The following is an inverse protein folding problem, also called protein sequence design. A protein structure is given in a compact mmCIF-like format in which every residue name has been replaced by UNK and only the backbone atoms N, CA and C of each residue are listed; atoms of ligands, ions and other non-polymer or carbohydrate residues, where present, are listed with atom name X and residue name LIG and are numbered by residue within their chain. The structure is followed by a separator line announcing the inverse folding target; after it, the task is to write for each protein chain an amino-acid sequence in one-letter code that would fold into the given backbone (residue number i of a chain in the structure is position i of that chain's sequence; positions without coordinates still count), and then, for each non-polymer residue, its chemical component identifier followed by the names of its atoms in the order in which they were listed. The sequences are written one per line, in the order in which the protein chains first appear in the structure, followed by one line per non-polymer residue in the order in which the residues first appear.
data_IF_543145964370
#
_entry.id   IF_543145964370
#
_cell.length_a   1.000
_cell.length_b   1.000
_cell.length_c   1.000
_cell.angle_alpha   90.00
_cell.angle_beta   90.00
_cell.angle_gamma   90.00
#
_symmetry.space_group_name_H-M   'P 1'
#
loop_
_entity.id
_entity.type
_entity.pdbx_description
1 polymer ?
#
# COMPACT_ATOMS: atom_id res chain seq x y z
N UNK A 1 -20.76 -55.74 19.61
CA UNK A 1 -19.30 -54.67 19.18
C UNK A 1 -20.00 -53.96 18.16
N UNK A 2 -20.82 -52.65 18.48
CA UNK A 2 -21.02 -51.58 17.26
C UNK A 2 -20.47 -50.57 16.83
N UNK A 3 -19.85 -50.24 16.21
CA UNK A 3 -19.39 -49.13 16.00
C UNK A 3 -19.48 -48.37 14.29
N UNK A 4 -20.71 -47.43 14.87
CA UNK A 4 -20.00 -46.10 13.96
C UNK A 4 -20.62 -44.93 14.66
N UNK A 5 -20.65 -43.51 14.74
CA UNK A 5 -20.16 -43.34 13.09
C UNK A 5 -19.06 -41.90 13.15
N UNK A 6 -18.17 -42.21 12.47
CA UNK A 6 -17.93 -40.70 11.61
C UNK A 6 -18.18 -39.22 12.28
N UNK A 7 -16.52 -38.87 12.63
CA UNK A 7 -16.83 -37.40 12.99
C UNK A 7 -16.28 -36.73 12.29
N UNK A 8 -17.45 -35.76 12.24
CA UNK A 8 -17.50 -34.51 10.74
C UNK A 8 -15.48 -34.03 11.08
N UNK A 9 -15.18 -33.74 9.75
CA UNK A 9 -13.92 -33.43 9.88
C UNK A 9 -14.62 -31.84 9.60
N UNK A 10 -13.78 -30.70 10.38
CA UNK A 10 -13.96 -29.36 10.34
C UNK A 10 -13.82 -29.06 9.32
N UNK A 11 -14.97 -28.17 8.76
CA UNK A 11 -14.81 -27.12 7.11
C UNK A 11 -13.91 -26.52 7.50
N UNK A 12 -12.82 -25.66 6.30
CA UNK A 12 -11.85 -25.48 5.98
C UNK A 12 -12.48 -23.76 6.94
N UNK A 13 -11.78 -22.93 7.77
CA UNK A 13 -11.80 -21.70 7.90
C UNK A 13 -12.08 -21.09 7.04
N UNK A 14 -13.18 -20.35 6.60
CA UNK A 14 -13.34 -19.42 5.51
C UNK A 14 -12.64 -18.57 5.87
N UNK A 15 -11.09 -18.04 5.58
CA UNK A 15 -10.32 -16.80 5.57
C UNK A 15 -11.26 -16.08 4.77
N UNK A 16 -11.79 -14.74 5.42
CA UNK A 16 -11.65 -13.43 5.03
C UNK A 16 -11.67 -13.15 3.33
N UNK A 17 -12.11 -13.01 2.40
CA UNK A 17 -12.13 -12.46 1.08
C UNK A 17 -11.27 -11.76 0.93
N UNK A 18 -9.66 -11.90 1.21
CA UNK A 18 -8.89 -11.08 1.07
C UNK A 18 -8.67 -10.28 -0.15
N UNK A 19 -8.02 -8.84 -0.65
CA UNK A 19 -8.26 -8.33 -1.79
C UNK A 19 -6.97 -9.10 -2.93
N UNK A 20 -5.62 -9.70 -1.99
CA UNK A 20 -4.65 -9.78 -2.35
C UNK A 20 -4.65 -11.27 -2.35
N UNK A 21 -5.42 -12.07 -2.63
CA UNK A 21 -5.62 -13.61 -2.77
C UNK A 21 -4.97 -13.95 -4.29
N UNK A 22 -3.97 -14.69 -4.84
CA UNK A 22 -3.42 -14.81 -5.60
C UNK A 22 -5.03 -15.43 -6.84
N UNK A 23 -6.06 -16.70 -6.18
CA UNK A 23 -6.65 -17.53 -6.85
C UNK A 23 -7.76 -16.48 -7.47
N UNK A 24 -7.99 -16.97 -8.66
CA UNK A 24 -9.04 -16.04 -9.78
C UNK A 24 -10.43 -15.83 -8.90
N UNK A 25 -11.15 -15.02 -8.60
CA UNK A 25 -12.51 -15.47 -8.50
C UNK A 25 -13.44 -13.78 -8.69
N UNK A 26 -14.40 -13.86 -8.04
CA UNK A 26 -15.26 -12.58 -8.80
C UNK A 26 -15.04 -11.47 -8.26
N UNK A 27 -13.80 -11.27 -7.95
CA UNK A 27 -13.66 -9.90 -8.23
C UNK A 27 -12.97 -9.57 -9.28
N UNK A 28 -12.08 -10.45 -9.88
CA UNK A 28 -11.59 -10.38 -11.19
C UNK A 28 -12.64 -9.98 -12.33
N UNK A 29 -14.21 -10.15 -12.13
CA UNK A 29 -15.04 -9.98 -13.44
C UNK A 29 -15.10 -8.52 -12.95
N UNK A 30 -15.29 -8.18 -12.16
CA UNK A 30 -15.58 -6.47 -11.34
C UNK A 30 -14.74 -5.79 -12.17
N UNK A 31 -15.58 -4.53 -12.63
CA UNK A 31 -14.77 -3.34 -13.72
C UNK A 31 -13.82 -3.15 -12.20
N UNK A 32 -12.69 -2.97 -12.99
CA UNK A 32 -11.06 -2.91 -12.75
C UNK A 32 -11.11 -1.34 -12.63
N UNK A 33 -10.49 -1.38 -11.02
CA UNK A 33 -9.92 0.30 -10.80
C UNK A 33 -8.71 0.08 -10.57
N UNK A 34 -7.74 1.75 -10.29
CA UNK A 34 -6.50 1.54 -9.69
C UNK A 34 -6.51 2.80 -9.09
N UNK A 35 -6.22 2.82 -7.90
CA UNK A 35 -5.12 3.83 -7.11
C UNK A 35 -3.93 4.53 -7.55
N UNK A 36 -3.98 5.88 -8.50
CA UNK A 36 -2.93 6.24 -8.85
C UNK A 36 -1.98 7.12 -7.78
N UNK A 37 -0.57 6.86 -7.82
CA UNK A 37 0.12 7.78 -7.13
C UNK A 37 1.12 8.62 -8.05
N UNK A 38 1.57 9.53 -7.47
CA UNK A 38 2.41 10.16 -8.63
C UNK A 38 3.85 11.25 -7.74
N UNK A 39 4.59 10.23 -7.72
CA UNK A 39 5.89 10.83 -6.62
C UNK A 39 7.20 11.81 -7.52
N UNK A 40 6.71 12.78 -7.03
CA UNK A 40 7.62 14.07 -7.70
C UNK A 40 9.67 13.71 -7.76
N UNK A 41 10.16 13.43 -8.81
CA UNK A 41 11.25 13.24 -8.54
C UNK A 41 12.38 14.44 -9.75
N UNK A 42 12.75 15.22 -9.22
CA UNK A 42 13.58 16.44 -9.71
C UNK A 42 14.80 15.67 -10.25
N UNK A 43 15.87 15.95 -11.17
CA UNK A 43 17.04 15.45 -11.71
C UNK A 43 18.17 16.09 -10.50
N UNK A 44 18.34 17.23 -10.40
CA UNK A 44 18.78 17.70 -8.90
C UNK A 44 18.98 17.42 -7.37
N UNK A 45 17.82 17.27 -7.22
CA UNK A 45 17.41 16.53 -5.99
C UNK A 45 16.69 15.49 -6.16
N UNK A 46 16.99 14.39 -6.10
CA UNK A 46 15.79 13.44 -5.76
C UNK A 46 15.93 12.95 -4.48
N UNK A 47 14.41 12.40 -4.31
CA UNK A 47 14.01 12.44 -2.69
C UNK A 47 14.67 10.85 -2.52
N UNK A 48 15.26 10.60 -1.18
CA UNK A 48 16.00 9.42 -0.32
C UNK A 48 14.47 8.20 -0.39
N UNK A 49 15.43 7.17 -1.00
CA UNK A 49 13.99 6.11 -1.14
C UNK A 49 13.11 5.93 -0.14
N UNK A 50 14.15 6.02 1.22
CA UNK A 50 13.22 5.59 2.70
C UNK A 50 12.14 6.77 2.55
N UNK A 51 12.70 7.73 2.42
CA UNK A 51 11.45 9.00 2.31
C UNK A 51 10.36 9.08 1.62
N UNK A 52 10.84 8.81 0.35
CA UNK A 52 9.67 8.03 -0.34
C UNK A 52 8.36 7.30 -0.70
N UNK A 53 8.87 6.40 -0.43
CA UNK A 53 8.56 4.91 0.60
C UNK A 53 7.67 5.37 1.90
N UNK A 54 7.80 5.69 2.60
CA UNK A 54 7.02 6.56 3.80
C UNK A 54 6.11 7.51 3.70
N UNK A 55 6.50 8.19 2.41
CA UNK A 55 5.66 9.40 2.05
C UNK A 55 4.73 8.66 1.29
N UNK A 56 4.89 7.97 0.40
CA UNK A 56 3.77 6.97 -0.40
C UNK A 56 2.76 6.61 0.35
N UNK A 57 3.18 5.71 1.17
CA UNK A 57 2.49 4.76 2.55
C UNK A 57 1.69 5.77 3.03
N UNK A 58 1.83 7.06 3.84
CA UNK A 58 1.43 7.94 4.36
C UNK A 58 0.22 9.10 3.35
N UNK A 59 0.47 8.80 1.85
CA UNK A 59 -0.89 9.05 0.70
C UNK A 59 -1.68 8.29 0.65
N UNK A 60 -1.33 6.88 0.65
CA UNK A 60 -2.27 5.97 0.70
C UNK A 60 -3.38 6.17 1.99
N UNK A 61 -3.19 6.57 3.25
CA UNK A 61 -3.92 6.23 4.36
C UNK A 61 -4.52 7.59 4.30
N UNK A 62 -4.02 8.75 3.82
CA UNK A 62 -4.59 9.85 3.84
C UNK A 62 -5.88 10.10 2.49
N UNK A 63 -5.43 9.09 1.57
CA UNK A 63 -6.60 9.43 1.05
C UNK A 63 -7.78 8.19 1.48
N UNK A 64 -7.11 7.05 2.51
CA UNK A 64 -8.30 5.96 2.96
C UNK A 64 -9.55 7.20 3.86
N UNK A 65 -8.66 7.69 5.10
CA UNK A 65 -9.12 8.36 5.45
C UNK A 65 -9.81 10.37 5.33
N UNK A 66 -9.30 10.33 4.04
CA UNK A 66 -10.12 11.63 3.70
C UNK A 66 -11.87 11.80 3.73
N UNK A 67 -12.29 12.78 4.17
CA UNK A 67 -13.90 12.86 4.16
C UNK A 67 -14.38 12.71 2.63
N UNK A 68 -13.61 13.15 1.99
CA UNK A 68 -14.26 12.94 0.64
C UNK A 68 -14.00 11.72 -0.12
N UNK A 69 -13.49 10.75 0.86
CA UNK A 69 -13.32 9.12 0.07
C UNK A 69 -14.06 7.88 0.92
N UNK A 70 -15.30 9.20 1.78
CA UNK A 70 -16.11 7.98 2.87
C UNK A 70 -17.37 8.27 3.12
N UNK A 71 -18.05 7.55 3.10
CA UNK A 71 -19.31 8.04 3.34
C UNK A 71 -20.18 8.60 2.03
N UNK A 72 -20.96 9.49 2.04
CA UNK A 72 -21.06 10.15 0.55
C UNK A 72 -20.71 11.06 -0.07
N UNK A 73 -19.45 11.00 0.17
CA UNK A 73 -17.86 12.13 -0.11
C UNK A 73 -17.96 11.80 -1.92
N UNK A 74 -17.25 12.92 -2.23
CA UNK A 74 -17.09 12.94 -3.81
C UNK A 74 -16.36 11.89 -4.30
N UNK A 75 -15.10 11.22 -3.45
CA UNK A 75 -14.73 10.09 -4.13
C UNK A 75 -15.01 8.95 -3.87
N UNK A 76 -15.95 8.48 -2.51
CA UNK A 76 -16.33 7.44 -1.89
C UNK A 76 -16.82 6.23 -2.70
N UNK A 77 -17.78 6.70 -3.55
CA UNK A 77 -18.09 5.51 -5.01
C UNK A 77 -16.72 4.59 -5.41
N UNK A 78 -15.91 5.74 -6.12
CA UNK A 78 -14.45 4.85 -7.09
C UNK A 78 -13.64 4.58 -5.42
N UNK A 79 -13.41 5.06 -4.23
CA UNK A 79 -13.06 4.21 -3.69
C UNK A 79 -13.46 2.76 -2.83
N UNK A 80 -14.86 2.48 -3.28
CA UNK A 80 -15.65 1.45 -3.11
C UNK A 80 -15.43 0.64 -4.20
N UNK A 81 -15.40 1.13 -5.40
CA UNK A 81 -15.60 -0.03 -6.24
C UNK A 81 -14.02 -0.39 -6.68
N UNK A 82 -12.89 0.65 -6.22
CA UNK A 82 -11.68 0.30 -6.14
C UNK A 82 -11.43 -0.99 -4.76
N UNK A 83 -11.55 -0.78 -3.79
CA UNK A 83 -11.50 -1.89 -2.85
C UNK A 83 -12.23 -3.30 -2.83
N UNK A 84 -13.81 -3.05 -3.54
CA UNK A 84 -14.29 -4.57 -3.87
C UNK A 84 -13.78 -5.29 -5.13
N UNK A 85 -12.91 -4.71 -5.74
CA UNK A 85 -12.42 -5.42 -6.93
C UNK A 85 -10.93 -6.23 -6.71
N UNK A 86 -10.22 -6.12 -7.15
CA UNK A 86 -8.62 -6.31 -7.29
C UNK A 86 -7.63 -5.50 -7.55
N UNK A 87 -7.22 -4.92 -5.62
CA UNK A 87 -6.78 -3.45 -5.16
C UNK A 87 -5.19 -3.40 -6.24
N UNK A 88 -5.10 -2.65 -7.16
CA UNK A 88 -3.95 -1.66 -7.78
C UNK A 88 -3.90 -0.76 -6.96
N UNK A 89 -2.51 -0.32 -6.90
CA UNK A 89 -1.46 0.74 -6.83
C UNK A 89 -0.78 0.89 -7.92
N UNK A 90 -0.57 1.91 -8.38
CA UNK A 90 0.20 2.37 -9.94
C UNK A 90 1.32 3.47 -9.39
N UNK A 91 1.99 3.56 -9.01
CA UNK A 91 3.10 5.18 -8.80
C UNK A 91 3.92 4.80 -9.90
N UNK A 92 3.91 6.48 -10.01
CA UNK A 92 4.52 6.62 -12.02
C UNK A 92 5.49 8.31 -11.09
N UNK A 93 6.17 8.85 -11.76
CA UNK A 93 6.93 9.75 -11.92
C UNK A 93 6.92 10.99 -12.11
N UNK A 94 6.72 12.09 -11.64
CA UNK A 94 6.79 13.63 -12.67
C UNK A 94 7.71 14.50 -12.23
N UNK A 95 8.06 15.36 -13.02
CA UNK A 95 9.00 16.74 -12.75
C UNK A 95 8.35 17.84 -13.27
N UNK A 96 9.06 18.94 -12.54
CA UNK A 96 8.70 19.95 -13.49
C UNK A 96 7.48 20.33 -14.16
N UNK A 97 7.00 20.69 -15.27
CA UNK A 97 5.44 20.84 -16.01
C UNK A 97 4.90 19.81 -15.51
N UNK A 98 5.25 18.58 -15.55
CA UNK A 98 4.66 17.05 -15.75
C UNK A 98 4.15 17.29 -14.04
N UNK A 99 4.83 17.64 -13.27
CA UNK A 99 4.26 17.89 -11.75
C UNK A 99 3.64 18.32 -11.68
N UNK A 100 3.18 19.81 -12.15
CA UNK A 100 2.37 20.97 -11.70
C UNK A 100 1.11 20.66 -12.33
N UNK A 101 0.88 20.08 -13.90
CA UNK A 101 0.10 19.05 -14.50
C UNK A 101 -1.00 18.20 -13.43
N UNK A 102 -0.10 16.90 -12.93
CA UNK A 102 -0.32 16.05 -12.09
C UNK A 102 -0.99 16.80 -10.81
N UNK A 103 -0.36 17.57 -10.44
CA UNK A 103 -1.25 18.57 -9.07
C UNK A 103 -2.18 19.50 -9.32
N UNK A 104 -2.46 19.82 -10.66
CA UNK A 104 -3.54 20.57 -11.51
C UNK A 104 -5.13 19.74 -11.15
N UNK A 105 -4.76 18.33 -11.07
CA UNK A 105 -5.99 17.22 -11.17
C UNK A 105 -6.54 17.16 -9.76
N UNK A 106 -7.99 16.56 -9.52
CA UNK A 106 -8.11 16.17 -7.78
C UNK A 106 -7.33 15.37 -7.63
N UNK A 107 -6.71 15.64 -6.22
CA UNK A 107 -6.34 14.77 -5.37
C UNK A 107 -5.33 15.20 -4.20
N UNK A 108 -4.72 14.29 -3.48
CA UNK A 108 -3.64 14.82 -2.26
C UNK A 108 -2.68 14.72 -2.79
N UNK A 109 -1.26 16.02 -2.49
CA UNK A 109 -0.49 15.92 -2.15
C UNK A 109 0.22 16.11 -0.84
N UNK A 110 1.10 15.03 -0.64
CA UNK A 110 1.43 14.54 0.96
C UNK A 110 3.13 14.90 0.82
N UNK A 111 3.65 15.25 1.61
CA UNK A 111 4.91 15.87 1.77
C UNK A 111 5.77 14.94 2.95
N UNK A 112 6.89 14.60 2.78
CA UNK A 112 7.64 13.77 3.52
C UNK A 112 8.51 14.53 4.28
N UNK A 113 10.24 14.50 4.66
CA UNK A 113 10.89 15.38 4.56
C UNK A 113 12.22 16.03 3.30
N UNK A 114 12.07 14.97 2.14
CA UNK A 114 11.71 15.67 0.97
C UNK A 114 11.34 15.41 0.13
N UNK A 115 10.53 14.12 0.25
CA UNK A 115 9.89 13.54 -0.56
C UNK A 115 8.68 14.57 -0.99
N UNK A 116 7.51 14.55 -2.33
CA UNK A 116 6.23 14.49 -2.37
C UNK A 116 5.66 13.72 -2.87
N UNK A 117 5.04 13.21 -2.60
CA UNK A 117 3.49 11.95 -3.13
C UNK A 117 2.14 12.41 -3.41
N UNK A 118 2.10 12.61 -4.58
CA UNK A 118 0.73 13.03 -4.78
C UNK A 118 -0.50 11.46 -4.92
N UNK A 119 -1.49 11.50 -4.77
CA UNK A 119 -2.24 10.56 -4.29
C UNK A 119 -3.88 10.99 -5.52
N UNK A 120 -4.46 10.30 -6.02
CA UNK A 120 -5.49 10.57 -6.67
C UNK A 120 -6.41 9.77 -6.17
N UNK A 121 -8.06 10.06 -6.82
CA UNK A 121 -8.98 9.22 -6.53
C UNK A 121 -8.18 7.68 -7.03
N UNK A 122 -9.24 7.18 -7.26
CA UNK A 122 -9.22 5.56 -8.20
C UNK A 122 -9.85 6.04 -9.54
N UNK A 123 -9.03 5.34 -10.40
CA UNK A 123 -9.84 5.74 -11.86
C UNK A 123 -9.98 4.47 -12.45
N UNK A 124 -11.18 4.16 -13.38
CA UNK A 124 -10.72 2.77 -14.53
C UNK A 124 -9.80 2.56 -14.80
N UNK A 125 -9.46 1.24 -14.99
CA UNK A 125 -7.88 0.53 -15.31
C UNK A 125 -7.70 1.17 -16.91
N UNK A 126 -8.86 1.79 -17.71
CA UNK A 126 -8.66 2.06 -19.01
C UNK A 126 -9.23 3.82 -19.33
N UNK A 127 -9.55 4.15 -17.91
CA UNK A 127 -9.84 5.56 -18.04
C UNK A 127 -9.14 6.56 -17.64
N UNK A 128 -7.63 6.11 -17.48
CA UNK A 128 -6.80 7.09 -16.96
C UNK A 128 -6.68 8.73 -17.24
N UNK A 129 -6.67 9.51 -16.55
CA UNK A 129 -6.96 11.10 -17.18
C UNK A 129 -5.51 11.47 -17.87
N UNK A 130 -5.42 11.96 -19.21
CA UNK A 130 -4.70 12.25 -19.86
C UNK A 130 -3.13 12.94 -19.25
N UNK A 131 -2.71 13.56 -18.53
CA UNK A 131 -1.75 13.90 -17.65
C UNK A 131 -1.59 12.96 -16.58
N UNK A 132 -2.03 11.95 -16.42
CA UNK A 132 -1.34 10.75 -15.51
C UNK A 132 -0.68 9.68 -16.44
N UNK A 133 -1.74 9.50 -17.49
CA UNK A 133 -1.46 8.25 -18.51
C UNK A 133 -0.05 8.64 -19.46
N UNK A 134 0.21 9.87 -19.03
CA UNK A 134 1.96 9.76 -20.03
C UNK A 134 2.85 9.66 -19.13
N UNK A 135 2.99 9.85 -17.82
CA UNK A 135 3.90 9.99 -16.96
C UNK A 135 4.39 8.11 -16.94
N UNK A 136 5.95 8.33 -16.42
CA UNK A 136 6.48 7.12 -16.85
C UNK A 136 6.47 6.40 -15.57
N UNK A 137 6.17 5.06 -15.55
CA UNK A 137 6.06 4.31 -14.16
C UNK A 137 7.91 3.86 -14.03
N UNK A 138 8.52 3.76 -15.10
CA UNK A 138 10.28 3.69 -14.70
C UNK A 138 10.73 5.15 -14.77
N UNK A 139 12.15 4.77 -14.16
CA UNK A 139 13.43 5.84 -13.65
C UNK A 139 12.82 6.37 -12.05
N UNK A 140 12.35 5.15 -11.06
CA UNK A 140 11.65 5.53 -10.05
C UNK A 140 13.18 4.68 -8.92
N UNK A 141 14.32 4.92 -9.82
CA UNK A 141 15.59 4.79 -9.02
C UNK A 141 15.76 5.49 -8.03
N UNK A 142 15.90 4.91 -6.78
CA UNK A 142 15.95 6.19 -6.32
C UNK A 142 17.16 5.66 -4.82
N UNK A 143 17.76 6.16 -4.24
CA UNK A 143 18.50 5.44 -2.90
C UNK A 143 18.69 6.19 -2.06
N UNK A 144 19.23 5.83 -0.88
CA UNK A 144 19.71 6.53 0.15
C UNK A 144 20.43 6.91 0.47
N UNK A 145 20.63 8.28 0.44
CA UNK A 145 22.36 8.82 0.69
C UNK A 145 23.14 8.44 1.84
N UNK A 146 22.53 8.24 3.16
CA UNK A 146 22.51 7.39 4.41
C UNK A 146 21.64 6.12 4.56
N UNK A 147 22.19 5.70 5.55
CA UNK A 147 21.53 4.34 5.97
C UNK A 147 19.96 5.14 6.71
N UNK A 148 18.93 4.40 6.39
CA UNK A 148 17.82 5.11 7.09
C UNK A 148 18.00 4.42 9.08
N UNK A 149 17.62 5.58 9.80
CA UNK A 149 17.89 5.37 11.08
C UNK A 149 16.92 4.35 11.49
N UNK A 150 17.09 3.11 12.59
CA UNK A 150 16.34 2.34 13.30
C UNK A 150 15.25 2.76 13.31
N UNK A 151 13.81 2.32 13.00
CA UNK A 151 12.68 2.93 13.46
C UNK A 151 12.22 2.76 14.77
N UNK A 152 11.85 3.79 14.57
CA UNK A 152 10.79 4.41 16.30
C UNK A 152 9.74 3.38 16.67
N UNK A 153 10.20 2.32 18.14
CA UNK A 153 9.10 0.98 18.20
C UNK A 153 7.67 1.83 18.79
N UNK A 154 7.76 3.14 18.99
CA UNK A 154 6.14 3.83 19.06
C UNK A 154 5.84 4.03 18.22
N UNK A 155 5.95 4.69 16.92
CA UNK A 155 5.56 4.04 15.70
C UNK A 155 5.33 2.97 14.98
N UNK A 156 3.93 2.91 13.40
CA UNK A 156 3.60 1.53 12.95
C UNK A 156 4.79 1.58 12.06
N UNK A 157 5.39 0.71 11.78
CA UNK A 157 6.50 0.06 10.83
C UNK A 157 6.35 -0.88 9.59
N UNK A 158 6.46 -0.68 8.33
CA UNK A 158 6.40 -1.46 7.44
C UNK A 158 7.38 -2.17 7.17
N UNK A 159 7.55 -2.71 7.59
CA UNK A 159 8.86 -4.27 6.75
C UNK A 159 8.70 -4.87 5.79
N UNK A 160 9.65 -4.53 4.96
CA UNK A 160 9.91 -4.47 3.50
C UNK A 160 10.83 -6.16 3.36
N UNK A 161 10.18 -6.81 2.52
CA UNK A 161 10.53 -8.11 2.26
C UNK A 161 12.44 -7.48 1.88
N UNK A 162 13.35 -8.43 2.55
CA UNK A 162 14.98 -8.22 2.25
C UNK A 162 15.48 -9.08 1.32
N UNK A 163 14.82 -9.88 0.71
CA UNK A 163 14.73 -10.95 -0.21
C UNK A 163 14.21 -10.75 -1.60
N UNK A 164 13.75 -9.61 -1.56
CA UNK A 164 13.12 -8.89 -3.11
C UNK A 164 13.19 -7.73 -3.85
N UNK A 165 14.57 -8.06 -4.75
CA UNK A 165 14.44 -6.82 -5.04
C UNK A 165 13.60 -6.25 -6.04
N UNK A 166 13.16 -4.68 -5.75
CA UNK A 166 11.98 -3.83 -6.46
C UNK A 166 12.51 -2.77 -6.60
N UNK A 167 11.92 -2.38 -8.04
CA UNK A 167 11.81 -0.63 -7.84
C UNK A 167 11.48 0.16 -7.04
N UNK A 168 11.98 1.41 -6.59
CA UNK A 168 11.12 2.06 -5.76
C UNK A 168 9.37 2.52 -5.85
N UNK A 169 9.50 2.68 -7.00
CA UNK A 169 7.72 2.72 -7.65
C UNK A 169 7.14 1.60 -7.17
N UNK A 170 7.71 -0.02 -7.37
CA UNK A 170 6.98 -1.06 -6.80
C UNK A 170 6.88 -0.92 -5.08
N UNK A 171 7.74 -0.58 -4.72
CA UNK A 171 7.93 -0.78 -3.10
C UNK A 171 7.15 0.32 -2.57
N UNK A 172 7.32 1.47 -3.00
CA UNK A 172 5.77 2.33 -3.06
C UNK A 172 4.36 2.28 -2.87
N UNK A 173 4.05 1.40 -4.06
CA UNK A 173 3.16 0.87 -3.56
C UNK A 173 2.55 -0.25 -3.31
N UNK A 174 3.81 -1.25 -2.44
CA UNK A 174 3.58 -2.30 -1.28
C UNK A 174 3.39 -1.86 0.03
N UNK A 175 4.44 -0.69 0.13
CA UNK A 175 4.10 0.01 1.58
C UNK A 175 2.84 0.36 1.33
N UNK A 176 2.54 1.18 0.30
CA UNK A 176 0.87 1.51 0.61
C UNK A 176 -0.22 0.29 0.65
N UNK A 177 0.35 -0.71 0.49
CA UNK A 177 -0.93 -2.06 0.82
C UNK A 177 -0.23 -2.47 2.12
N UNK A 178 0.65 -2.37 2.31
CA UNK A 178 0.99 -2.61 3.66
C UNK A 178 0.16 -1.46 4.88
N UNK A 179 0.53 -0.31 4.85
CA UNK A 179 -0.33 0.95 5.03
C UNK A 179 -1.90 0.67 5.19
N UNK A 180 -2.20 0.84 4.30
CA UNK A 180 -3.94 -0.19 3.71
C UNK A 180 -4.04 -1.16 4.70
N UNK A 181 -3.84 -1.94 4.60
CA UNK A 181 -4.11 -3.47 5.67
C UNK A 181 -3.68 -3.30 7.39
N UNK A 182 -3.21 -2.60 7.21
CA UNK A 182 -2.77 -2.67 8.91
C UNK A 182 -3.94 -1.03 9.14
N UNK A 183 -4.36 -0.09 8.69
CA UNK A 183 -5.47 0.69 8.55
C UNK A 183 -7.16 -0.09 9.00
N UNK A 184 -7.24 -1.30 8.27
CA UNK A 184 -8.63 -1.88 8.19
C UNK A 184 -8.44 -2.34 9.03
N UNK A 185 -7.66 -3.04 9.57
CA UNK A 185 -7.18 -3.87 10.77
C UNK A 185 -7.54 -3.38 12.38
N UNK A 186 -7.58 -2.00 12.26
CA UNK A 186 -7.48 -0.85 13.41
C UNK A 186 -8.98 -0.76 13.42
N UNK A 187 -9.63 -0.47 14.84
CA UNK A 187 -10.77 0.15 15.18
C UNK A 187 -10.50 1.67 14.82
N UNK A 188 -11.92 2.37 15.10
CA UNK A 188 -12.27 3.33 14.40
C UNK A 188 -11.20 4.78 15.48
N UNK A 189 -11.01 4.22 16.91
CA UNK A 189 -10.66 4.93 17.61
C UNK A 189 -9.16 5.31 17.73
N UNK A 190 -8.72 3.85 16.96
CA UNK A 190 -7.15 3.88 16.71
C UNK A 190 -6.66 4.92 15.07
N UNK A 191 -7.76 3.98 14.27
CA UNK A 191 -7.67 4.90 13.16
C UNK A 191 -7.70 6.84 12.82
N UNK A 192 -8.43 7.21 13.85
CA UNK A 192 -8.78 8.40 14.80
C UNK A 192 -7.58 8.98 14.96
N UNK A 193 -6.93 8.36 15.95
CA UNK A 193 -5.68 8.98 16.88
C UNK A 193 -4.47 8.95 15.81
N UNK A 194 -4.42 7.91 14.98
CA UNK A 194 -3.06 7.79 14.02
C UNK A 194 -3.64 9.26 12.83
N UNK A 195 -4.52 9.22 12.25
CA UNK A 195 -4.59 10.38 11.48
C UNK A 195 -4.78 11.50 12.38
N UNK A 196 -5.18 11.85 13.33
CA UNK A 196 -4.67 12.79 14.28
C UNK A 196 -3.00 13.42 14.81
N UNK A 197 -2.84 11.79 14.49
CA UNK A 197 -1.29 12.57 14.43
C UNK A 197 -0.65 12.71 13.43
N UNK A 198 -1.32 12.59 12.11
CA UNK A 198 -0.25 13.17 10.88
C UNK A 198 -0.32 11.69 10.08
N UNK A 199 -0.17 10.27 10.51
CA UNK A 199 -0.26 9.19 9.66
C UNK A 199 1.42 9.19 9.96
N UNK A 200 2.27 9.10 11.35
CA UNK A 200 3.33 8.38 11.60
C UNK A 200 3.30 7.30 11.25
N UNK A 201 5.04 6.73 10.68
CA UNK A 201 5.18 5.51 10.30
C UNK A 201 6.32 5.59 9.80
N UNK A 202 6.77 4.14 9.60
CA UNK A 202 8.76 3.68 9.54
C UNK A 202 8.59 2.72 8.23
N UNK A 203 9.28 2.99 6.98
CA UNK A 203 9.55 1.83 6.33
C UNK A 203 10.86 1.46 6.24
N UNK A 204 10.73 0.11 6.50
CA UNK A 204 12.25 -0.31 6.67
C UNK A 204 12.63 -1.44 6.30
N UNK A 205 13.49 -1.90 5.85
CA UNK A 205 14.18 -3.50 5.27
C UNK A 205 14.32 -4.78 6.46
N UNK A 206 13.63 -5.55 6.49
CA UNK A 206 13.45 -6.52 7.71
C UNK A 206 15.12 -7.14 7.64
N UNK A 207 15.54 -7.58 8.61
CA UNK A 207 16.65 -8.28 8.60
C UNK A 207 16.14 -9.92 8.41
N UNK A 208 17.08 -10.47 7.48
CA UNK A 208 16.89 -11.50 7.21
C UNK A 208 16.07 -12.61 8.17
N UNK A 209 16.99 -12.87 9.34
CA UNK A 209 17.12 -14.25 10.38
C UNK A 209 15.18 -13.24 10.75
N UNK A 210 14.82 -12.25 10.91
CA UNK A 210 13.90 -11.67 11.66
C UNK A 210 12.39 -11.90 10.28
N UNK A 211 12.20 -12.21 9.07
CA UNK A 211 11.35 -11.86 8.41
C UNK A 211 10.38 -12.95 8.51
N UNK A 212 11.14 -14.47 8.63
CA UNK A 212 10.29 -15.11 8.89
C UNK A 212 9.27 -15.21 10.15
N UNK A 213 9.77 -14.84 11.64
CA UNK A 213 8.95 -14.34 13.12
C UNK A 213 7.78 -13.05 12.23
N UNK A 214 8.51 -12.25 11.38
CA UNK A 214 7.38 -11.41 11.15
C UNK A 214 6.16 -11.76 10.24
N UNK A 215 6.13 -12.75 9.15
CA UNK A 215 5.12 -13.51 8.47
C UNK A 215 4.80 -13.95 8.99
N UNK A 216 4.35 -14.86 10.33
CA UNK A 216 4.13 -15.76 10.94
C UNK A 216 3.19 -14.84 12.08
N UNK A 217 3.68 -13.84 12.67
CA UNK A 217 3.63 -13.43 13.56
C UNK A 217 2.19 -13.02 13.75
N UNK A 218 1.08 -12.92 13.27
CA UNK A 218 -0.03 -12.60 12.77
C UNK A 218 -0.73 -11.00 13.27
N UNK A 219 0.63 -11.07 12.27
CA UNK A 219 0.43 -9.00 11.66
C UNK A 219 0.27 -9.41 10.45
N UNK A 220 -0.68 -8.04 9.63
CA UNK A 220 -1.26 -7.95 9.02
C UNK A 220 0.03 -8.12 7.34
N UNK A 221 0.03 -9.16 6.84
CA UNK A 221 1.09 -9.04 5.45
C UNK A 221 0.58 -9.08 4.53
N UNK A 222 0.89 -8.32 3.69
CA UNK A 222 1.12 -8.18 1.77
C UNK A 222 1.24 -9.56 1.09
N UNK A 223 0.40 -9.91 0.17
CA UNK A 223 0.73 -10.97 -0.62
C UNK A 223 1.14 -10.24 -2.01
N UNK A 224 1.83 -10.72 -2.67
CA UNK A 224 1.53 -10.22 -4.56
C UNK A 224 0.85 -11.04 -4.53
N UNK A 225 -0.10 -10.69 -5.91
CA UNK A 225 -1.28 -11.65 -6.30
C UNK A 225 -0.94 -11.94 -7.90
N UNK A 226 0.51 -11.66 -7.86
CA UNK A 226 1.05 -12.36 -9.24
C UNK A 226 1.25 -11.07 -10.20
N UNK A 227 0.90 -9.96 -10.41
CA UNK A 227 0.45 -8.88 -11.45
C UNK A 227 1.95 -8.36 -11.61
N UNK A 228 2.95 -8.71 -10.57
CA UNK A 228 4.78 -7.68 -11.10
C UNK A 228 5.60 -9.10 -11.62
N UNK A 229 6.63 -9.15 -11.51
CA UNK A 229 7.88 -9.85 -11.54
C UNK A 229 8.01 -10.61 -10.33
N UNK A 230 7.29 -10.91 -9.17
CA UNK A 230 7.47 -11.00 -8.25
C UNK A 230 6.62 -12.66 -8.01
N UNK A 231 7.43 -13.75 -7.41
CA UNK A 231 6.81 -14.88 -7.66
C UNK A 231 4.90 -14.71 -7.09
N UNK A 232 4.17 -14.87 -7.53
CA UNK A 232 2.73 -14.67 -6.95
C UNK A 232 2.59 -15.40 -5.17
N UNK A 233 2.02 -15.27 -4.73
CA UNK A 233 2.33 -15.40 -3.07
C UNK A 233 3.41 -15.08 -2.18
N UNK A 234 4.72 -14.62 -2.77
CA UNK A 234 5.48 -13.87 -1.60
C UNK A 234 5.20 -12.76 -1.23
N UNK A 235 5.79 -12.82 0.37
CA UNK A 235 5.36 -11.84 1.54
C UNK A 235 6.04 -10.63 0.73
N UNK A 236 5.55 -9.33 0.66
CA UNK A 236 6.48 -7.76 0.36
C UNK A 236 6.51 -7.22 1.47
N UNK A 237 5.30 -7.56 2.31
CA UNK A 237 5.84 -6.12 3.60
C UNK A 237 4.67 -6.41 4.36
N UNK A 238 5.11 -6.76 5.36
CA UNK A 238 4.65 -6.91 6.68
C UNK A 238 4.13 -5.52 7.42
N UNK A 239 3.13 -5.29 8.08
CA UNK A 239 2.48 -4.16 8.68
C UNK A 239 2.76 -4.27 10.21
N UNK A 240 3.50 -3.90 10.86
CA UNK A 240 3.91 -4.00 12.15
C UNK A 240 3.20 -2.80 13.03
N UNK A 241 2.31 -2.45 13.05
CA UNK A 241 1.36 -1.43 14.04
C UNK A 241 1.43 -2.12 15.67
N UNK A 242 1.64 -0.85 16.32
CA UNK A 242 2.18 -1.04 17.69
C UNK A 242 0.23 -1.67 18.41
N UNK A 243 -0.92 -1.12 17.98
CA UNK A 243 -2.22 -1.44 18.21
C UNK A 243 -2.61 -2.86 18.01
N UNK A 244 -1.74 -3.59 16.79
CA UNK A 244 -2.52 -4.41 16.35
C UNK A 244 -1.54 -5.64 16.97
N UNK A 245 -0.42 -5.81 17.85
CA UNK A 245 0.87 -6.42 18.82
C UNK A 245 -0.31 -6.92 19.88
N UNK A 246 -0.25 -8.31 18.78
CA UNK A 246 -1.14 -9.38 20.48
C UNK A 246 -0.09 -9.71 21.51
#
# INVERSE_FOLDING_TARGET
MSNDPTAPVPAPVSVPDSPFRPEPGDRDLAPQFVLPLVVRIERAAPPARTDALETAARAVLVMLGDARSTGDGEWARAMRDWQDARIRKVVRRARGAEWRRAEALPGITVTGKGAEVRVFPPVPLDGWPKDLARLQVSGTDLDDPEPPADADPAVPVLWMNPDLDMSAGKAMAQAGHGAQLAWWELSDGERSAWREAGFPLSVRTADPARWGGLTTGGLPVVRDAGFTEIAPGSCTVVADHPALRR
#
